data_IF_029733505207
#
_entry.id   IF_029733505207
#
_cell.length_a   1.000
_cell.length_b   1.000
_cell.length_c   1.000
_cell.angle_alpha   90.00
_cell.angle_beta   90.00
_cell.angle_gamma   90.00
#
_symmetry.space_group_name_H-M   'P 1'
#
loop_
_entity.id
_entity.type
_entity.pdbx_description
1 polymer ?
#
# COMPACT_ATOMS: atom_id res chain seq x y z
N UNK A 1 3.31 8.45 20.82
CA UNK A 1 2.16 9.37 20.63
C UNK A 1 0.95 8.24 19.91
N UNK A 2 -0.75 8.40 20.82
CA UNK A 2 -1.16 7.40 20.09
C UNK A 2 -2.21 8.26 19.32
N UNK A 3 -1.86 8.49 17.69
CA UNK A 3 -2.82 9.10 16.62
C UNK A 3 -4.53 8.35 16.60
N UNK A 4 -5.55 8.57 16.20
CA UNK A 4 -6.30 8.38 15.56
C UNK A 4 -6.87 9.10 14.96
N UNK A 5 -6.91 8.39 13.62
CA UNK A 5 -8.06 9.31 12.19
C UNK A 5 -9.26 8.67 12.37
N UNK A 6 -10.00 9.84 12.03
CA UNK A 6 -11.73 9.30 11.53
C UNK A 6 -12.24 9.52 9.84
N UNK A 7 -13.02 9.02 9.46
CA UNK A 7 -12.95 9.19 8.44
C UNK A 7 -12.61 8.84 7.31
N UNK A 8 -11.36 7.61 7.18
CA UNK A 8 -10.85 7.54 6.71
C UNK A 8 -11.35 6.46 5.21
N UNK A 9 -10.85 6.80 4.62
CA UNK A 9 -11.17 6.11 3.11
C UNK A 9 -10.22 5.09 2.41
N UNK A 10 -10.40 3.73 2.03
CA UNK A 10 -9.47 3.13 1.23
C UNK A 10 -9.63 3.45 -0.07
N UNK A 11 -8.74 3.84 -1.04
CA UNK A 11 -8.36 4.39 -2.26
C UNK A 11 -7.64 3.62 -2.89
N UNK A 12 -8.18 3.03 -4.11
CA UNK A 12 -7.75 2.31 -4.69
C UNK A 12 -6.58 3.18 -5.75
N UNK A 13 -5.42 2.86 -5.78
CA UNK A 13 -4.66 3.56 -6.50
C UNK A 13 -4.49 3.24 -7.90
N UNK A 14 -3.76 4.66 -8.90
CA UNK A 14 -3.34 4.78 -9.92
C UNK A 14 -2.19 5.20 -10.31
N UNK A 15 -1.55 4.29 -11.03
CA UNK A 15 -1.66 3.23 -11.07
C UNK A 15 -1.48 1.74 -10.18
N UNK A 16 -2.57 1.37 -10.57
CA UNK A 16 -2.92 -0.13 -9.35
C UNK A 16 -1.81 -0.90 -8.30
N UNK A 17 -0.48 -0.91 -9.24
CA UNK A 17 0.89 -1.56 -8.76
C UNK A 17 1.53 -0.62 -8.07
N UNK A 18 1.37 0.69 -7.99
CA UNK A 18 2.02 2.11 -7.17
C UNK A 18 3.13 1.75 -7.10
N UNK A 19 4.09 1.13 -8.57
CA UNK A 19 5.31 1.18 -8.57
C UNK A 19 6.01 2.60 -9.60
N UNK A 20 5.06 3.55 -9.51
CA UNK A 20 5.43 4.84 -10.24
C UNK A 20 4.62 6.31 -9.65
N UNK A 21 4.85 7.08 -9.92
CA UNK A 21 3.67 8.22 -9.54
C UNK A 21 2.56 8.20 -8.74
N UNK A 22 1.84 8.29 -7.71
CA UNK A 22 0.41 8.10 -8.11
C UNK A 22 -0.43 9.07 -8.77
N UNK A 23 -1.65 9.10 -9.63
CA UNK A 23 -2.34 9.67 -9.83
C UNK A 23 -3.55 9.81 -8.97
N UNK A 24 -4.28 11.16 -8.70
CA UNK A 24 -4.91 11.31 -8.28
C UNK A 24 -4.96 12.39 -6.35
N UNK A 25 -3.83 13.17 -6.62
CA UNK A 25 -3.52 13.78 -5.62
C UNK A 25 -4.56 14.74 -4.50
N UNK A 26 -5.61 14.68 -4.58
CA UNK A 26 -6.89 15.64 -3.92
C UNK A 26 -7.61 14.39 -3.11
N UNK A 27 -7.63 13.13 -3.76
CA UNK A 27 -8.70 12.46 -2.57
C UNK A 27 -7.55 11.58 -1.98
N UNK A 28 -6.00 11.41 -1.99
CA UNK A 28 -5.25 11.22 -1.07
C UNK A 28 -4.89 11.16 0.55
N UNK A 29 -4.75 12.75 0.42
CA UNK A 29 -4.78 13.45 1.85
C UNK A 29 -5.66 12.60 3.03
N UNK A 30 -4.94 12.14 4.00
CA UNK A 30 -5.77 11.58 5.34
C UNK A 30 -6.33 10.14 4.66
N UNK A 31 -5.58 9.60 3.63
CA UNK A 31 -6.56 7.87 3.67
C UNK A 31 -5.54 6.86 3.22
N UNK A 32 -5.95 5.80 3.03
CA UNK A 32 -4.97 4.83 2.85
C UNK A 32 -5.20 4.33 1.49
N UNK A 33 -3.85 4.29 1.17
CA UNK A 33 -3.57 3.51 -0.58
C UNK A 33 -3.88 1.76 -0.40
N UNK A 34 -4.81 1.84 -1.08
CA UNK A 34 -5.29 0.15 -1.32
C UNK A 34 -4.36 -0.17 -3.07
N UNK A 35 -3.33 -0.76 -2.93
CA UNK A 35 -2.12 -1.51 -3.83
C UNK A 35 -2.14 -2.75 -4.11
N UNK A 36 -2.32 -3.21 -5.73
CA UNK A 36 -2.02 -4.32 -5.41
C UNK A 36 -1.00 -4.96 -5.76
N UNK A 37 0.03 -5.91 -5.36
CA UNK A 37 0.87 -6.63 -5.76
C UNK A 37 1.45 -7.02 -6.89
N UNK A 38 2.94 -7.31 -6.90
CA UNK A 38 3.30 -7.14 -8.34
C UNK A 38 4.29 -5.98 -8.70
N UNK A 39 5.07 -5.82 -10.02
CA UNK A 39 5.83 -5.06 -10.57
C UNK A 39 6.48 -4.60 -9.78
N UNK A 40 6.94 -4.51 -8.89
CA UNK A 40 7.96 -3.50 -7.95
C UNK A 40 8.38 -3.64 -6.13
N UNK A 41 8.95 -3.80 -5.77
CA UNK A 41 9.05 -4.24 -4.13
C UNK A 41 8.12 -3.40 -3.32
N UNK A 42 7.73 -4.09 -2.11
CA UNK A 42 6.58 -3.48 -0.97
C UNK A 42 6.89 -2.52 -0.13
N UNK A 43 8.43 -1.73 -0.68
CA UNK A 43 9.08 -0.42 0.01
C UNK A 43 8.94 0.28 -1.23
N UNK A 44 9.27 0.23 -2.27
CA UNK A 44 8.75 1.35 -3.63
C UNK A 44 7.37 1.72 -3.74
N UNK A 45 6.35 0.58 -3.56
CA UNK A 45 5.38 1.24 -3.26
C UNK A 45 4.57 2.29 -2.01
N UNK A 46 5.23 1.80 -0.86
CA UNK A 46 5.08 2.32 0.23
C UNK A 46 5.43 3.89 0.11
N UNK A 47 7.27 3.93 -0.41
CA UNK A 47 7.58 5.18 -0.65
C UNK A 47 6.36 5.77 -2.09
N UNK A 48 5.95 5.51 -2.60
CA UNK A 48 5.15 6.14 -3.98
C UNK A 48 3.87 6.68 -2.80
N UNK A 49 3.16 5.79 -2.03
CA UNK A 49 2.45 6.09 -1.11
C UNK A 49 2.38 7.38 -0.51
N UNK A 50 3.09 7.25 0.48
CA UNK A 50 4.33 8.57 1.68
C UNK A 50 4.21 9.64 0.77
N UNK A 51 5.22 9.96 -0.25
CA UNK A 51 4.91 10.67 -0.99
C UNK A 51 3.74 11.59 -1.50
N UNK A 52 2.91 10.96 -1.66
CA UNK A 52 1.39 11.16 -2.32
C UNK A 52 0.44 11.54 -1.06
N UNK A 53 0.85 11.82 0.58
CA UNK A 53 0.22 11.83 1.17
C UNK A 53 -0.34 11.22 2.26
N UNK A 54 -0.44 9.60 1.49
CA UNK A 54 -1.10 8.71 2.17
C UNK A 54 -1.15 8.61 3.74
N UNK A 55 -1.31 7.93 4.51
CA UNK A 55 -1.24 7.51 5.89
C UNK A 55 -0.54 6.09 6.26
N UNK A 56 -1.34 5.04 5.49
CA UNK A 56 -0.91 4.06 5.21
C UNK A 56 -0.79 3.18 3.90
N UNK A 57 -0.05 2.14 3.81
CA UNK A 57 -0.58 1.21 2.25
C UNK A 57 -1.54 0.08 2.74
N UNK A 58 -2.14 -0.61 2.21
CA UNK A 58 -2.46 -1.86 2.05
C UNK A 58 -2.29 -2.76 0.80
N UNK A 59 -1.55 -3.55 0.95
CA UNK A 59 -1.18 -4.37 -0.09
C UNK A 59 -1.98 -5.24 -0.93
N UNK A 60 -2.54 -5.93 -1.40
CA UNK A 60 -3.58 -7.00 -1.58
C UNK A 60 -2.89 -7.50 -2.20
N UNK A 61 -2.59 -9.00 -2.39
CA UNK A 61 -2.40 -10.07 -3.26
C UNK A 61 -3.20 -10.30 -4.51
N UNK A 62 -2.38 -10.55 -5.58
CA UNK A 62 -2.81 -9.91 -7.08
C UNK A 62 -3.30 -11.98 -6.96
N UNK A 63 -2.84 -12.74 -6.18
CA UNK A 63 -3.03 -14.14 -6.26
C UNK A 63 -4.57 -14.46 -5.30
N UNK A 64 -5.81 -14.87 -6.06
CA UNK A 64 -6.98 -15.12 -5.32
C UNK A 64 -6.72 -16.38 -4.87
N UNK A 65 -5.87 -17.51 -5.53
CA UNK A 65 -5.81 -18.94 -4.60
C UNK A 65 -4.62 -19.26 -3.66
N UNK A 66 -3.78 -17.94 -3.39
CA UNK A 66 -3.36 -17.73 -2.48
C UNK A 66 -3.57 -17.76 -1.04
N UNK A 67 -3.17 -18.57 -0.45
CA UNK A 67 -4.41 -19.02 1.36
C UNK A 67 -2.74 -18.51 1.89
N UNK A 68 -1.71 -18.74 1.37
CA UNK A 68 -0.32 -18.47 2.41
C UNK A 68 -0.34 -16.70 3.16
N UNK A 69 -0.67 -17.01 4.48
CA UNK A 69 -1.12 -15.52 5.08
C UNK A 69 0.57 -15.59 5.86
N UNK A 70 1.66 -16.03 4.95
CA UNK A 70 2.90 -15.07 5.64
C UNK A 70 3.50 -14.84 4.77
N UNK A 71 3.70 -13.68 4.06
CA UNK A 71 4.09 -12.99 3.06
C UNK A 71 5.25 -12.19 4.30
N UNK A 72 6.84 -12.25 3.93
CA UNK A 72 7.95 -11.33 4.45
C UNK A 72 7.86 -10.19 3.58
N UNK A 73 7.15 -8.84 4.12
CA UNK A 73 7.39 -7.47 3.48
C UNK A 73 9.22 -7.47 3.66
N UNK A 74 10.08 -8.19 3.52
CA UNK A 74 11.49 -7.34 3.82
C UNK A 74 12.08 -6.30 3.07
N UNK A 75 12.99 -5.41 3.68
CA UNK A 75 13.71 -4.50 2.98
C UNK A 75 14.34 -4.86 1.94
N UNK A 76 13.91 -4.17 0.48
CA UNK A 76 15.02 -4.26 -0.52
C UNK A 76 16.25 -3.77 -0.74
N UNK A 77 16.78 -3.79 0.30
CA UNK A 77 18.58 -3.43 0.34
C UNK A 77 18.51 -2.01 0.03
N UNK A 78 17.63 -1.48 -0.58
CA UNK A 78 18.12 -0.03 -1.10
C UNK A 78 18.41 1.02 -0.46
N UNK A 79 18.34 1.01 1.32
CA UNK A 79 18.92 1.46 2.39
C UNK A 79 17.90 2.57 2.28
N UNK A 80 16.69 2.79 1.46
CA UNK A 80 15.56 3.74 1.52
C UNK A 80 14.21 3.45 2.64
N UNK A 81 14.09 4.78 3.32
CA UNK A 81 12.95 4.33 4.31
C UNK A 81 11.94 5.06 4.26
N UNK A 82 10.88 4.44 5.18
CA UNK A 82 9.17 4.57 4.41
C UNK A 82 8.85 4.83 5.98
N UNK A 83 8.01 6.30 6.51
CA UNK A 83 7.21 6.06 7.78
C UNK A 83 6.26 5.93 7.87
N UNK A 84 5.43 5.64 6.96
CA UNK A 84 3.71 4.83 7.06
C UNK A 84 3.93 3.43 7.19
N UNK A 85 2.94 3.05 7.98
CA UNK A 85 2.58 1.32 8.17
C UNK A 85 2.42 1.58 6.68
N UNK A 86 2.69 -0.24 7.15
CA UNK A 86 2.07 -0.85 5.54
C UNK A 86 1.77 -2.18 6.16
N UNK A 87 0.17 -2.92 5.67
CA UNK A 87 -0.43 -3.84 5.60
C UNK A 87 -0.44 -4.84 4.26
N UNK A 88 -0.25 -6.56 4.72
CA UNK A 88 -0.76 -7.13 3.43
C UNK A 88 -1.94 -7.77 3.77
N UNK A 89 -2.80 -7.90 2.66
CA UNK A 89 -4.18 -8.67 2.65
C UNK A 89 -4.08 -9.87 1.78
N UNK A 90 -4.81 -11.06 1.71
CA UNK A 90 -5.16 -11.88 0.19
C UNK A 90 -5.94 -12.31 -0.11
N UNK A 91 -5.33 -12.06 -1.65
CA UNK A 91 -6.30 -11.45 -2.66
C UNK A 91 -7.54 -12.29 -2.70
N UNK A 92 -7.88 -13.45 -1.38
CA UNK A 92 -9.20 -13.81 -1.61
C UNK A 92 -10.18 -12.78 -0.71
N UNK A 93 -9.46 -12.23 0.17
CA UNK A 93 -9.86 -11.14 0.90
C UNK A 93 -9.88 -9.48 0.66
N UNK A 94 -9.36 -9.70 -0.12
CA UNK A 94 -9.09 -8.11 -1.07
C UNK A 94 -9.90 -7.96 -2.31
N UNK A 95 -10.66 -9.00 -3.02
CA UNK A 95 -11.40 -9.09 -4.04
C UNK A 95 -11.84 -7.79 -4.49
N UNK A 96 -11.59 -6.90 -5.56
CA UNK A 96 -12.43 -5.73 -6.16
C UNK A 96 -13.17 -6.39 -7.23
#
# INVERSE_FOLDING_TARGET
MNYTYQNIDLILTEPRDGCSALSNNFEFQNNIALIDRGGCSFLSKCIQAERSGLLAVMICDNDVFNDDQYIDMVDDTTKRTCSIPALFILGKDGIL
#
